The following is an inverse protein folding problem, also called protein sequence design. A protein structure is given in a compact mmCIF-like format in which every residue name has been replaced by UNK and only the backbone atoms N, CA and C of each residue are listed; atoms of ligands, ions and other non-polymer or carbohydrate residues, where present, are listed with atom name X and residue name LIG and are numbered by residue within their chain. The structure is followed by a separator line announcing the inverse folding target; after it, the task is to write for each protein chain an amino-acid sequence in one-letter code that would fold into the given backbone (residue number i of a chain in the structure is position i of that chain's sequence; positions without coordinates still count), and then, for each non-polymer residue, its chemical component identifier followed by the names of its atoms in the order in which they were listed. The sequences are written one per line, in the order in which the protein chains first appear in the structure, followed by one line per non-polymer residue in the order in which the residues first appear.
data_IF_087222581682
#
_entry.id   IF_087222581682
#
_cell.length_a   1.000
_cell.length_b   1.000
_cell.length_c   1.000
_cell.angle_alpha   90.00
_cell.angle_beta   90.00
_cell.angle_gamma   90.00
#
_symmetry.space_group_name_H-M   'P 1'
#
loop_
_entity.id
_entity.type
_entity.pdbx_description
1 polymer ?
#
# COMPACT_ATOMS: atom_id res chain seq x y z
N UNK A 1 -6.20 -15.29 -17.54
CA UNK A 1 -6.03 -14.85 -16.14
C UNK A 1 -7.29 -13.61 -15.85
N UNK A 2 -7.97 -13.51 -14.53
CA UNK A 2 -9.27 -13.22 -14.38
C UNK A 2 -8.76 -11.70 -14.23
N UNK A 3 -9.76 -10.72 -14.28
CA UNK A 3 -9.93 -9.58 -13.92
C UNK A 3 -9.87 -9.30 -12.57
N UNK A 4 -9.35 -8.53 -11.79
CA UNK A 4 -9.34 -8.35 -10.16
C UNK A 4 -9.67 -7.03 -9.93
N UNK A 5 -9.64 -6.01 -10.49
CA UNK A 5 -9.29 -4.62 -10.76
C UNK A 5 -11.07 -4.45 -10.07
N UNK A 6 -10.82 -3.20 -9.31
CA UNK A 6 -11.77 -2.88 -8.12
C UNK A 6 -12.02 -0.94 -8.02
N UNK A 7 -13.08 -0.50 -8.61
CA UNK A 7 -13.55 0.61 -7.28
C UNK A 7 -13.64 1.05 -6.33
N UNK A 8 -12.58 1.65 -5.42
CA UNK A 8 -13.00 2.18 -3.92
C UNK A 8 -12.96 3.21 -4.03
N UNK A 9 -14.17 4.14 -3.54
CA UNK A 9 -14.51 5.34 -3.15
C UNK A 9 -13.40 6.36 -4.63
N UNK A 10 -14.17 6.14 -5.88
CA UNK A 10 -13.39 6.59 -6.92
C UNK A 10 -12.15 6.35 -7.57
N UNK A 11 -11.62 5.63 -6.71
CA UNK A 11 -10.04 5.50 -6.98
C UNK A 11 -10.09 4.22 -7.38
N UNK A 12 -9.45 3.53 -9.02
CA UNK A 12 -9.45 2.67 -9.30
C UNK A 12 -8.40 1.65 -9.08
N UNK A 13 -8.22 0.62 -8.61
CA UNK A 13 -6.83 -0.08 -8.02
C UNK A 13 -6.93 -0.97 -8.96
N UNK A 14 -5.60 -1.82 -9.19
CA UNK A 14 -5.50 -2.79 -10.22
C UNK A 14 -5.72 -4.25 -9.93
N UNK A 15 -6.08 -4.24 -8.07
CA UNK A 15 -6.52 -5.16 -7.56
C UNK A 15 -6.84 -5.29 -6.47
N UNK A 16 -7.65 -5.66 -5.40
CA UNK A 16 -8.06 -5.08 -3.98
C UNK A 16 -7.16 -5.56 -2.72
N UNK A 17 -5.86 -6.01 -3.40
CA UNK A 17 -5.02 -6.45 -2.07
C UNK A 17 -4.09 -4.74 -1.86
N UNK A 18 -4.48 -4.45 -0.19
CA UNK A 18 -3.43 -2.99 0.16
C UNK A 18 -2.76 -3.59 1.35
N UNK A 19 -2.10 -3.14 1.58
CA UNK A 19 -1.34 -3.43 2.35
C UNK A 19 -1.83 -2.78 4.11
N UNK A 20 -2.09 -3.39 5.21
CA UNK A 20 -2.79 -2.92 6.20
C UNK A 20 -1.18 -1.53 6.77
N UNK A 21 -1.84 -0.33 7.40
CA UNK A 21 -0.96 0.58 7.90
C UNK A 21 0.06 -0.20 8.80
N UNK A 22 1.00 0.65 8.76
CA UNK A 22 2.20 0.45 9.88
C UNK A 22 2.91 -1.02 9.92
N UNK A 23 2.44 -2.16 8.97
CA UNK A 23 3.01 -3.38 8.60
C UNK A 23 4.03 -3.12 7.47
N UNK A 24 3.98 -1.87 7.00
CA UNK A 24 4.67 -2.09 5.75
C UNK A 24 5.56 -0.57 5.73
N UNK A 25 5.42 -0.08 6.59
CA UNK A 25 6.70 1.13 6.26
C UNK A 25 6.32 2.10 5.83
N UNK A 26 6.75 2.60 4.63
CA UNK A 26 6.78 3.30 2.96
C UNK A 26 7.12 2.87 1.98
N UNK A 27 6.95 1.10 2.08
CA UNK A 27 7.30 0.36 1.34
C UNK A 27 8.73 -0.33 0.51
N UNK A 28 9.61 0.31 1.00
CA UNK A 28 11.54 0.73 0.25
C UNK A 28 11.64 -0.66 0.53
N UNK A 29 11.52 -1.17 1.53
CA UNK A 29 11.88 -2.28 2.32
C UNK A 29 11.81 -3.49 1.42
N UNK A 30 10.62 -3.55 1.37
CA UNK A 30 9.33 -4.36 0.65
C UNK A 30 10.02 -4.45 -1.01
N UNK A 31 10.03 -3.55 -1.74
CA UNK A 31 10.65 -3.23 -3.06
C UNK A 31 11.79 -3.78 -3.57
N UNK A 32 12.59 -4.31 -2.34
CA UNK A 32 13.74 -5.16 -2.62
C UNK A 32 13.36 -6.90 -3.02
N UNK A 33 12.60 -7.09 -2.77
CA UNK A 33 12.18 -8.44 -2.89
C UNK A 33 10.93 -8.76 -4.03
N UNK A 34 10.53 -7.77 -4.38
CA UNK A 34 9.03 -7.86 -5.40
C UNK A 34 9.05 -5.92 -6.30
N UNK A 35 7.86 -6.38 -6.90
CA UNK A 35 7.76 -4.77 -7.72
C UNK A 35 6.40 -4.68 -6.83
N UNK A 36 6.42 -3.63 -6.60
CA UNK A 36 5.27 -3.06 -5.48
C UNK A 36 4.40 -2.70 -6.53
N UNK A 37 4.37 -2.32 -7.77
CA UNK A 37 3.27 -2.20 -8.79
C UNK A 37 2.32 -3.06 -8.89
N UNK A 38 2.72 -4.56 -8.17
CA UNK A 38 1.57 -5.69 -8.17
C UNK A 38 0.40 -5.34 -7.22
N UNK A 39 0.89 -4.50 -5.86
CA UNK A 39 -0.48 -4.42 -5.64
C UNK A 39 -1.35 -2.97 -5.49
N UNK A 40 -2.55 -3.66 -5.43
CA UNK A 40 -3.51 -2.69 -5.35
C UNK A 40 -3.30 -1.02 -4.55
N UNK A 41 -2.47 -1.25 -3.36
CA UNK A 41 -2.14 -0.05 -2.91
C UNK A 41 -1.55 -0.57 -1.52
N UNK A 42 -1.11 0.56 -0.74
CA UNK A 42 -0.25 0.20 0.03
C UNK A 42 -0.47 1.41 1.50
N UNK A 43 -1.47 1.20 2.46
CA UNK A 43 -1.58 1.86 3.89
C UNK A 43 -0.09 2.14 4.40
N UNK A 44 0.72 3.46 3.84
CA UNK A 44 1.88 3.56 4.91
C UNK A 44 1.80 3.56 6.39
N UNK A 45 2.72 3.74 7.13
CA UNK A 45 2.55 3.92 8.83
C UNK A 45 2.11 5.78 8.58
N UNK A 46 1.50 5.92 9.74
CA UNK A 46 0.61 7.03 10.07
C UNK A 46 1.70 8.25 10.55
N UNK A 47 1.13 8.70 9.72
CA UNK A 47 1.68 10.51 9.71
C UNK A 47 1.59 11.33 11.02
N UNK A 48 1.81 12.07 11.77
CA UNK A 48 1.88 13.14 13.27
C UNK A 48 2.15 14.34 11.98
N UNK A 49 1.67 15.82 12.89
CA UNK A 49 2.17 16.85 12.44
C UNK A 49 3.35 16.98 12.86
N UNK A 50 3.86 16.59 14.31
CA UNK A 50 5.22 16.61 14.62
C UNK A 50 6.23 15.50 14.82
N UNK A 51 6.97 15.25 14.03
CA UNK A 51 7.93 13.86 14.69
C UNK A 51 7.90 13.22 15.91
N UNK A 52 7.55 12.18 16.07
CA UNK A 52 7.43 10.89 16.86
C UNK A 52 8.23 9.63 16.61
N UNK A 53 9.14 9.42 17.87
CA UNK A 53 10.26 8.13 18.25
C UNK A 53 9.63 6.95 18.32
N UNK A 54 8.13 6.98 19.15
CA UNK A 54 7.19 6.18 18.98
C UNK A 54 6.20 6.48 20.31
#
# INVERSE_FOLDING_TARGET
MRDLSVNIAGVTLNNPVVTASGTFGFGREYGKYFDLNTLGGISVKGLTLKPREG
#
